data_IF_526810457650
#
_entry.id   IF_526810457650
#
_cell.length_a   1.000
_cell.length_b   1.000
_cell.length_c   1.000
_cell.angle_alpha   90.00
_cell.angle_beta   90.00
_cell.angle_gamma   90.00
#
_symmetry.space_group_name_H-M   'P 1'
#
loop_
_entity.id
_entity.type
_entity.pdbx_description
1 polymer ?
#
# COMPACT_ATOMS: atom_id res chain seq x y z
N UNK A 1 -13.24 -27.52 38.02
CA UNK A 1 -13.76 -26.48 37.45
C UNK A 1 -12.70 -25.22 38.30
N UNK A 2 -11.72 -24.88 38.04
CA UNK A 2 -10.56 -24.10 37.60
C UNK A 2 -10.13 -23.45 36.68
N UNK A 3 -10.05 -22.66 36.68
CA UNK A 3 -9.18 -21.58 35.00
C UNK A 3 -8.86 -20.49 35.77
N UNK A 4 -6.83 -21.23 35.63
CA UNK A 4 -6.44 -20.26 35.72
C UNK A 4 -5.73 -18.97 34.79
N UNK A 5 -5.75 -18.14 35.18
CA UNK A 5 -5.81 -16.77 34.07
C UNK A 5 -3.91 -16.74 33.53
N UNK A 6 -4.09 -16.90 32.54
CA UNK A 6 -2.36 -16.64 32.19
C UNK A 6 -2.76 -15.71 30.88
N UNK A 7 -1.25 -15.09 30.76
CA UNK A 7 -0.89 -13.81 29.41
C UNK A 7 -0.95 -14.79 27.90
N UNK A 8 -1.43 -14.55 26.92
CA UNK A 8 -2.17 -14.38 25.64
C UNK A 8 -1.57 -16.02 24.91
N UNK A 9 -2.39 -16.58 24.23
CA UNK A 9 -2.09 -16.95 23.04
C UNK A 9 -2.75 -18.39 22.69
N UNK A 10 -2.78 -19.50 23.53
CA UNK A 10 -3.56 -20.45 23.65
C UNK A 10 -4.50 -21.29 24.50
N UNK A 11 -5.88 -20.45 23.98
CA UNK A 11 -6.69 -20.99 24.67
C UNK A 11 -6.98 -21.99 23.93
N UNK A 12 -7.76 -23.52 24.15
CA UNK A 12 -8.45 -24.50 23.96
C UNK A 12 -7.95 -26.21 24.84
N UNK A 13 -8.79 -26.59 24.99
CA UNK A 13 -8.35 -27.81 25.76
C UNK A 13 -8.28 -28.98 24.23
N UNK A 14 -7.63 -29.81 24.18
CA UNK A 14 -7.62 -30.64 23.10
C UNK A 14 -8.89 -31.34 22.65
N UNK A 15 -9.65 -31.12 23.59
CA UNK A 15 -11.84 -31.46 22.69
C UNK A 15 -11.64 -29.81 21.79
N UNK A 16 -11.38 -29.17 21.98
CA UNK A 16 -12.11 -27.57 21.29
C UNK A 16 -10.92 -27.83 20.15
N UNK A 17 -9.86 -27.95 20.25
CA UNK A 17 -9.09 -27.76 19.10
C UNK A 17 -9.11 -29.24 18.31
N UNK A 18 -9.78 -30.47 18.25
CA UNK A 18 -10.21 -31.42 17.31
C UNK A 18 -11.60 -30.78 17.08
N UNK A 19 -12.40 -30.73 18.01
CA UNK A 19 -14.00 -29.62 17.24
C UNK A 19 -13.63 -28.88 16.11
N UNK A 20 -12.75 -27.48 16.70
CA UNK A 20 -12.42 -26.83 15.72
C UNK A 20 -11.68 -27.76 13.97
N UNK A 21 -10.75 -28.16 14.33
CA UNK A 21 -9.96 -29.09 13.35
C UNK A 21 -11.19 -29.70 12.22
N UNK A 22 -12.16 -30.33 13.02
CA UNK A 22 -12.99 -30.74 12.38
C UNK A 22 -14.20 -29.54 11.38
N UNK A 23 -14.67 -29.11 12.18
CA UNK A 23 -15.57 -27.87 11.22
C UNK A 23 -14.84 -27.46 10.05
N UNK A 24 -13.17 -27.44 10.94
CA UNK A 24 -11.79 -26.72 9.12
C UNK A 24 -11.87 -27.62 8.23
N UNK A 25 -12.02 -29.02 8.51
CA UNK A 25 -12.00 -30.23 7.61
C UNK A 25 -13.04 -30.75 6.24
N UNK A 26 -14.39 -30.05 7.12
CA UNK A 26 -15.63 -30.26 6.53
C UNK A 26 -16.29 -29.23 5.74
N UNK A 27 -15.77 -27.96 6.22
CA UNK A 27 -15.64 -26.91 5.11
C UNK A 27 -14.68 -26.95 4.05
N UNK A 28 -13.52 -27.13 4.42
CA UNK A 28 -12.49 -27.31 3.30
C UNK A 28 -13.20 -28.30 2.23
N UNK A 29 -13.39 -29.35 2.75
CA UNK A 29 -13.91 -31.04 1.59
C UNK A 29 -15.14 -30.03 0.61
N UNK A 30 -15.82 -29.37 1.33
CA UNK A 30 -17.23 -28.62 0.63
C UNK A 30 -16.62 -27.58 -0.12
N UNK A 31 -16.17 -26.82 -0.04
CA UNK A 31 -15.38 -25.63 -0.54
C UNK A 31 -14.47 -25.83 -1.79
N UNK A 32 -13.71 -27.11 -1.53
CA UNK A 32 -12.16 -27.21 -2.17
C UNK A 32 -12.53 -27.60 -3.64
N UNK A 33 -13.60 -27.86 -4.47
CA UNK A 33 -13.33 -27.88 -5.95
C UNK A 33 -14.42 -26.41 -6.46
N UNK A 34 -14.66 -26.03 -5.71
CA UNK A 34 -15.13 -24.36 -5.97
C UNK A 34 -13.68 -23.80 -5.87
N UNK A 35 -13.04 -23.79 -4.71
CA UNK A 35 -11.84 -22.82 -4.66
C UNK A 35 -10.93 -22.95 -5.25
N UNK A 36 -10.38 -24.31 -5.54
CA UNK A 36 -9.68 -24.58 -6.78
C UNK A 36 -10.26 -24.21 -8.50
N UNK A 37 -10.99 -24.54 -8.88
CA UNK A 37 -12.17 -23.18 -10.11
C UNK A 37 -11.51 -22.14 -9.89
N UNK A 38 -12.08 -21.69 -9.14
CA UNK A 38 -11.89 -19.61 -9.03
C UNK A 38 -10.46 -19.72 -9.52
N UNK A 39 -9.29 -20.22 -8.30
CA UNK A 39 -8.15 -20.16 -8.82
C UNK A 39 -7.75 -20.25 -9.97
N UNK A 40 -7.92 -21.64 -10.60
CA UNK A 40 -7.51 -21.66 -12.14
C UNK A 40 -7.82 -21.05 -13.43
N UNK A 41 -9.63 -20.28 -13.15
CA UNK A 41 -9.99 -19.46 -13.44
C UNK A 41 -9.00 -17.62 -13.40
N UNK A 42 -8.57 -17.57 -12.03
CA UNK A 42 -7.82 -16.17 -11.50
C UNK A 42 -6.50 -16.44 -12.32
N UNK A 43 -6.49 -17.68 -12.13
CA UNK A 43 -4.59 -17.67 -13.32
C UNK A 43 -4.42 -17.52 -14.93
N UNK A 44 -5.56 -18.15 -15.13
CA UNK A 44 -5.93 -18.40 -16.59
C UNK A 44 -6.11 -17.02 -16.76
N UNK A 45 -7.68 -16.22 -16.36
CA UNK A 45 -7.80 -15.00 -16.89
C UNK A 45 -6.72 -13.81 -17.01
N UNK A 46 -5.90 -14.01 -15.91
CA UNK A 46 -4.63 -13.44 -15.23
C UNK A 46 -3.72 -13.28 -16.04
N UNK A 47 -3.05 -14.56 -16.61
CA UNK A 47 -1.87 -14.53 -17.76
C UNK A 47 -2.52 -14.35 -18.84
N UNK A 48 -3.73 -14.50 -19.20
CA UNK A 48 -4.62 -13.95 -21.17
C UNK A 48 -4.14 -12.73 -21.09
N UNK A 49 -4.85 -11.90 -19.47
CA UNK A 49 -4.64 -10.29 -19.87
C UNK A 49 -3.33 -9.98 -19.93
N UNK A 50 -2.13 -10.45 -18.82
CA UNK A 50 -0.68 -9.76 -19.18
C UNK A 50 -0.60 -10.10 -20.55
N UNK A 51 -0.88 -11.10 -21.31
CA UNK A 51 -0.47 -11.51 -22.76
C UNK A 51 -1.25 -10.25 -23.76
N UNK A 52 -2.33 -10.15 -23.58
CA UNK A 52 -3.09 -9.18 -24.16
C UNK A 52 -2.49 -7.47 -24.08
N UNK A 53 -2.80 -7.27 -22.80
CA UNK A 53 -2.64 -5.71 -22.71
C UNK A 53 -0.92 -5.56 -22.67
N UNK A 54 0.02 -6.38 -22.47
CA UNK A 54 1.54 -5.87 -22.71
C UNK A 54 1.82 -6.65 -24.26
N UNK A 55 0.51 -7.00 -24.95
CA UNK A 55 1.39 -6.87 -26.69
C UNK A 55 2.35 -8.24 -26.48
N UNK A 56 2.44 -9.09 -25.84
CA UNK A 56 3.21 -10.17 -25.73
C UNK A 56 2.77 -11.05 -27.10
N UNK A 57 4.61 -11.35 -27.88
CA UNK A 57 4.44 -12.04 -28.64
C UNK A 57 5.78 -12.91 -29.21
N UNK A 58 5.67 -13.82 -29.75
CA UNK A 58 6.81 -15.32 -29.81
C UNK A 58 6.69 -15.54 -28.87
N UNK A 59 8.52 -15.69 -28.27
CA UNK A 59 9.20 -16.61 -26.57
C UNK A 59 7.94 -16.38 -25.41
N UNK A 60 7.99 -14.80 -25.58
CA UNK A 60 7.76 -14.41 -24.50
C UNK A 60 6.09 -14.93 -23.92
N UNK A 61 5.15 -14.68 -25.09
CA UNK A 61 4.29 -15.33 -24.66
C UNK A 61 3.88 -17.04 -24.89
N UNK A 62 4.54 -17.80 -25.53
CA UNK A 62 4.71 -19.07 -25.33
C UNK A 62 4.76 -19.18 -24.05
N UNK A 63 5.87 -19.11 -23.83
CA UNK A 63 6.72 -19.11 -22.21
C UNK A 63 5.88 -18.98 -20.82
N UNK A 64 4.56 -17.63 -21.40
CA UNK A 64 4.11 -17.66 -20.14
C UNK A 64 2.58 -18.42 -20.89
N UNK A 65 2.05 -18.67 -21.66
CA UNK A 65 0.97 -20.31 -21.77
C UNK A 65 1.36 -21.37 -21.50
N UNK A 66 2.63 -21.72 -21.30
CA UNK A 66 3.12 -22.97 -20.93
C UNK A 66 3.27 -23.07 -18.96
N UNK A 67 3.86 -21.81 -18.69
CA UNK A 67 3.43 -21.35 -17.54
C UNK A 67 2.25 -22.00 -16.69
N UNK A 68 1.37 -21.04 -17.49
CA UNK A 68 -0.14 -20.78 -17.32
C UNK A 68 -0.37 -22.64 -17.36
N UNK A 69 -0.04 -23.49 -18.15
CA UNK A 69 -0.58 -24.71 -18.12
C UNK A 69 -0.51 -25.57 -17.07
N UNK A 70 1.31 -25.48 -17.23
CA UNK A 70 1.45 -26.07 -16.15
C UNK A 70 1.37 -25.90 -14.72
N UNK A 71 0.87 -24.45 -14.33
CA UNK A 71 0.27 -24.12 -12.87
C UNK A 71 -1.21 -24.95 -12.82
N UNK A 72 -1.88 -24.86 -14.25
CA UNK A 72 -3.27 -25.32 -13.83
C UNK A 72 -3.17 -26.88 -13.74
N UNK A 73 -2.49 -27.47 -14.33
CA UNK A 73 -1.93 -28.81 -13.76
C UNK A 73 -1.98 -29.34 -12.25
N UNK A 74 -0.66 -28.23 -12.00
CA UNK A 74 -0.51 -28.67 -10.74
C UNK A 74 -1.41 -28.06 -9.73
N UNK A 75 -1.94 -27.39 -9.62
CA UNK A 75 -3.45 -26.75 -9.17
C UNK A 75 -4.59 -28.03 -9.26
N UNK A 76 -4.44 -28.25 -10.43
CA UNK A 76 -5.53 -30.16 -10.31
C UNK A 76 -4.88 -31.36 -9.90
N UNK A 77 -3.58 -31.44 -9.39
CA UNK A 77 -3.14 -32.63 -8.88
C UNK A 77 -3.39 -32.12 -7.29
N UNK A 78 -2.94 -30.93 -7.33
CA UNK A 78 -3.15 -30.61 -5.42
C UNK A 78 -4.74 -30.60 -5.19
N UNK A 79 -5.61 -30.12 -6.18
CA UNK A 79 -7.16 -30.68 -5.85
C UNK A 79 -7.38 -32.34 -5.73
N UNK A 80 -6.37 -33.15 -6.31
CA UNK A 80 -6.86 -34.45 -6.33
C UNK A 80 -6.31 -34.59 -5.03
N UNK A 81 -4.84 -34.72 -4.41
CA UNK A 81 -4.48 -34.96 -3.38
C UNK A 81 -4.71 -34.29 -1.98
N UNK A 82 -5.44 -32.80 -1.83
CA UNK A 82 -6.17 -32.66 -0.99
C UNK A 82 -7.49 -32.83 -0.75
N UNK A 83 -8.38 -33.30 -1.38
CA UNK A 83 -9.34 -34.08 -1.37
C UNK A 83 -9.16 -35.28 -0.60
N UNK A 84 -8.45 -36.53 -1.13
CA UNK A 84 -7.73 -37.54 -0.45
C UNK A 84 -7.10 -37.61 1.31
N UNK A 85 -6.33 -36.28 1.31
CA UNK A 85 -5.89 -36.03 2.38
C UNK A 85 -6.84 -35.70 3.99
N UNK A 86 -8.11 -34.54 3.28
CA UNK A 86 -8.92 -34.24 3.82
C UNK A 86 -10.21 -35.53 4.09
N UNK A 87 -10.30 -36.10 3.78
CA UNK A 87 -11.49 -37.23 3.12
C UNK A 87 -10.48 -38.36 4.46
N UNK A 88 -9.66 -38.56 4.51
CA UNK A 88 -8.26 -39.11 5.64
C UNK A 88 -8.57 -38.38 6.63
N UNK A 89 -8.06 -37.21 6.89
CA UNK A 89 -8.85 -36.65 8.34
C UNK A 89 -9.40 -36.90 9.00
N UNK A 90 -10.87 -36.73 8.32
CA UNK A 90 -12.27 -36.32 8.73
C UNK A 90 -12.62 -37.89 9.70
N UNK A 91 -12.16 -38.60 8.68
CA UNK A 91 -11.96 -40.66 9.52
C UNK A 91 -11.39 -40.77 10.69
N UNK A 92 -10.12 -39.95 10.79
CA UNK A 92 -9.11 -40.08 11.48
C UNK A 92 -9.51 -39.27 13.26
N UNK A 93 -10.42 -38.17 12.61
CA UNK A 93 -10.77 -37.03 13.61
C UNK A 93 -11.88 -37.93 14.32
N UNK A 94 -13.25 -38.78 13.40
CA UNK A 94 -13.91 -39.11 13.98
C UNK A 94 -14.04 -40.56 14.75
N UNK A 95 -13.03 -41.40 14.25
CA UNK A 95 -12.35 -42.14 14.66
C UNK A 95 -11.54 -42.14 16.21
N UNK A 96 -11.29 -40.95 16.60
CA UNK A 96 -10.28 -40.39 17.69
C UNK A 96 -9.07 -40.83 17.49
N UNK A 97 -8.37 -41.45 16.48
CA UNK A 97 -6.66 -41.87 16.38
C UNK A 97 -6.23 -41.02 16.44
N UNK A 98 -6.39 -39.66 16.25
CA UNK A 98 -5.67 -38.23 16.06
C UNK A 98 -4.78 -37.92 17.60
N UNK A 99 -3.75 -37.92 17.10
CA UNK A 99 -2.64 -36.99 18.12
C UNK A 99 -1.75 -35.77 17.92
N UNK A 100 -2.06 -34.82 19.07
CA UNK A 100 -1.23 -33.50 18.85
C UNK A 100 0.39 -33.58 19.52
N UNK A 101 0.83 -33.59 18.66
CA UNK A 101 2.44 -32.87 19.26
C UNK A 101 2.77 -31.57 19.04
N UNK A 102 3.14 -31.04 20.37
CA UNK A 102 3.32 -29.82 20.18
C UNK A 102 4.87 -29.74 19.94
N UNK A 103 5.93 -29.14 18.83
CA UNK A 103 6.91 -28.98 18.44
C UNK A 103 7.20 -27.28 17.87
N UNK A 104 7.71 -26.73 19.18
CA UNK A 104 8.79 -25.12 19.30
C UNK A 104 7.50 -23.96 19.01
N UNK A 105 7.03 -23.48 18.04
CA UNK A 105 5.71 -22.52 17.90
C UNK A 105 4.89 -23.47 17.03
N UNK A 106 4.56 -24.51 16.40
CA UNK A 106 3.34 -25.41 15.93
C UNK A 106 3.14 -26.61 16.64
N UNK A 107 2.22 -27.11 16.20
CA UNK A 107 1.37 -28.23 17.01
C UNK A 107 0.81 -29.48 15.48
N UNK A 108 1.56 -30.03 15.69
CA UNK A 108 1.72 -31.40 14.44
C UNK A 108 0.52 -31.87 15.00
N UNK A 109 -0.69 -32.64 14.14
CA UNK A 109 -1.51 -33.33 13.68
C UNK A 109 -0.91 -34.52 13.15
N UNK A 110 -1.08 -35.39 13.89
CA UNK A 110 -0.73 -37.18 13.55
C UNK A 110 -1.72 -37.73 13.09
N UNK A 111 -1.36 -38.48 12.17
CA UNK A 111 -2.27 -40.08 12.11
C UNK A 111 -1.43 -40.75 12.38
N UNK A 112 -2.28 -42.14 12.53
CA UNK A 112 -1.32 -43.27 12.36
C UNK A 112 -0.76 -43.85 11.18
N UNK A 113 -0.49 -43.33 10.35
CA UNK A 113 0.86 -43.14 9.52
C UNK A 113 0.98 -42.06 8.11
N UNK A 114 -0.30 -41.83 7.50
CA UNK A 114 -0.92 -41.13 6.16
C UNK A 114 -0.81 -39.68 5.94
N UNK A 115 -1.45 -39.42 7.46
CA UNK A 115 -1.84 -37.57 6.99
C UNK A 115 -1.23 -36.93 8.41
N UNK A 116 -0.40 -36.03 7.75
CA UNK A 116 -0.35 -34.76 9.07
C UNK A 116 -0.86 -33.27 8.60
N UNK A 117 -1.26 -32.60 9.41
CA UNK A 117 -1.17 -31.11 9.21
C UNK A 117 -0.52 -30.83 10.85
N UNK A 118 -0.03 -29.17 10.44
CA UNK A 118 0.33 -28.63 11.18
C UNK A 118 -0.54 -27.06 11.84
N UNK A 119 -0.19 -26.61 12.92
CA UNK A 119 -0.99 -25.46 13.56
C UNK A 119 0.13 -24.66 13.91
N UNK A 120 -0.08 -23.35 13.37
CA UNK A 120 1.11 -22.15 13.01
C UNK A 120 0.39 -21.62 14.14
N UNK A 121 1.71 -20.65 14.68
CA UNK A 121 1.43 -19.87 16.43
C UNK A 121 -0.01 -18.58 16.10
N UNK A 122 -0.27 -18.61 14.83
CA UNK A 122 -1.13 -17.89 14.20
C UNK A 122 -2.40 -18.55 14.26
N UNK A 123 -2.22 -19.77 14.58
CA UNK A 123 -3.58 -20.52 14.60
C UNK A 123 -4.07 -20.86 13.10
N UNK A 124 -2.98 -20.52 12.38
CA UNK A 124 -3.34 -21.49 11.02
C UNK A 124 -3.16 -22.93 10.98
N UNK A 125 -4.14 -23.42 10.28
CA UNK A 125 -4.11 -24.94 9.96
C UNK A 125 -3.83 -25.26 8.37
N UNK A 126 -2.18 -25.82 8.65
CA UNK A 126 -1.91 -26.11 6.75
C UNK A 126 -1.89 -27.86 6.95
N UNK A 127 -2.75 -28.21 5.54
CA UNK A 127 -2.32 -29.39 5.10
C UNK A 127 -1.35 -28.95 4.12
N UNK A 128 -0.01 -29.69 4.15
CA UNK A 128 0.67 -30.25 3.35
C UNK A 128 0.58 -30.69 2.03
N UNK A 129 0.96 -30.39 0.84
CA UNK A 129 0.67 -30.94 0.30
C UNK A 129 2.36 -31.94 -0.77
N UNK A 130 2.45 -32.82 -1.20
CA UNK A 130 3.56 -33.27 -1.65
C UNK A 130 3.83 -34.18 -2.66
N UNK A 131 5.16 -33.26 -3.42
CA UNK A 131 5.26 -33.76 -4.51
C UNK A 131 4.29 -33.05 -5.75
N UNK A 132 3.95 -31.66 -5.52
CA UNK A 132 3.35 -30.77 -6.71
C UNK A 132 4.07 -29.57 -7.21
N UNK A 133 4.89 -30.34 -7.77
CA UNK A 133 5.97 -28.78 -8.16
C UNK A 133 6.14 -29.21 -9.73
N UNK A 134 6.79 -27.88 -10.50
CA UNK A 134 7.04 -28.26 -12.24
C UNK A 134 7.72 -26.89 -11.82
N UNK A 135 8.77 -27.15 -12.87
CA UNK A 135 9.82 -25.85 -13.48
C UNK A 135 8.99 -25.21 -14.92
N UNK A 136 9.45 -24.04 -15.04
CA UNK A 136 9.13 -23.17 -16.33
C UNK A 136 9.66 -22.30 -16.31
N UNK A 137 10.17 -21.66 -17.58
CA UNK A 137 10.71 -20.55 -17.80
C UNK A 137 9.85 -19.05 -18.05
N UNK A 138 10.13 -17.93 -16.80
CA UNK A 138 9.04 -16.89 -16.48
C UNK A 138 9.50 -16.11 -17.36
N UNK A 139 8.99 -15.45 -18.77
CA UNK A 139 9.99 -14.32 -19.31
C UNK A 139 9.68 -13.24 -18.50
N UNK A 140 10.61 -11.95 -18.58
CA UNK A 140 10.53 -10.70 -18.55
C UNK A 140 9.56 -9.85 -18.95
N UNK A 141 8.95 -9.29 -18.57
CA UNK A 141 7.55 -8.87 -18.78
C UNK A 141 7.48 -7.50 -18.88
N UNK A 142 8.51 -6.47 -18.48
CA UNK A 142 8.48 -5.23 -18.18
C UNK A 142 10.08 -4.70 -18.09
N UNK A 143 10.02 -3.46 -19.26
CA UNK A 143 11.12 -3.33 -19.08
C UNK A 143 11.41 -2.42 -18.44
N UNK A 144 12.69 -2.69 -17.49
CA UNK A 144 12.81 -2.30 -16.07
C UNK A 144 14.44 -1.64 -16.58
N UNK A 145 14.88 -0.23 -16.04
CA UNK A 145 15.73 -0.14 -15.72
C UNK A 145 16.33 -0.91 -14.70
N UNK A 146 18.20 -1.35 -14.78
CA UNK A 146 18.90 -2.62 -13.80
C UNK A 146 19.06 -1.84 -12.42
N UNK A 147 18.34 -0.29 -12.11
CA UNK A 147 18.39 0.63 -10.75
C UNK A 147 16.89 0.37 -10.39
N UNK A 148 16.00 0.39 -11.33
CA UNK A 148 14.52 -0.05 -11.02
C UNK A 148 14.03 -1.28 -10.25
N UNK A 149 14.85 -2.81 -11.02
CA UNK A 149 15.05 -4.16 -10.76
C UNK A 149 15.28 -4.24 -9.65
N UNK A 150 17.04 -3.80 -9.07
CA UNK A 150 17.44 -4.01 -7.81
C UNK A 150 16.64 -3.51 -6.96
N UNK A 151 15.96 -1.78 -7.39
CA UNK A 151 15.14 -1.66 -5.87
C UNK A 151 13.89 -2.64 -5.50
N UNK A 152 13.37 -3.06 -6.58
CA UNK A 152 12.18 -3.85 -6.33
C UNK A 152 12.53 -5.79 -6.08
N UNK A 153 13.69 -6.01 -6.26
CA UNK A 153 14.19 -6.94 -5.78
C UNK A 153 14.58 -6.68 -4.54
N UNK A 154 15.42 -5.60 -4.17
CA UNK A 154 15.61 -5.33 -2.56
C UNK A 154 14.87 -5.27 -1.75
N UNK A 155 13.46 -4.89 -2.17
CA UNK A 155 12.07 -4.40 -1.68
C UNK A 155 11.39 -5.73 -0.95
N UNK A 156 11.89 -6.55 -2.17
CA UNK A 156 11.33 -8.10 -1.28
C UNK A 156 12.43 -8.89 -0.71
N UNK A 157 13.60 -8.61 -0.98
CA UNK A 157 14.24 -9.20 -0.02
C UNK A 157 14.33 -9.18 1.41
N UNK A 158 14.10 -7.92 1.64
CA UNK A 158 14.03 -6.84 2.76
C UNK A 158 12.56 -7.59 3.40
N UNK A 159 11.86 -8.21 2.46
CA UNK A 159 10.27 -8.46 3.10
C UNK A 159 10.20 -10.00 3.48
N UNK A 160 9.43 -10.24 2.59
CA UNK A 160 8.70 -11.63 2.26
C UNK A 160 9.73 -13.08 1.77
N UNK A 161 10.62 -12.24 0.73
CA UNK A 161 11.74 -13.21 0.10
C UNK A 161 12.68 -13.77 1.70
N UNK A 162 12.38 -15.18 1.22
CA UNK A 162 13.29 -16.15 1.37
C UNK A 162 14.67 -16.44 0.82
N UNK A 163 15.73 -16.90 1.48
CA UNK A 163 17.05 -17.12 0.73
C UNK A 163 17.55 -18.95 1.54
N UNK A 164 17.60 -19.90 0.31
CA UNK A 164 18.42 -20.76 0.18
C UNK A 164 19.39 -20.86 -0.76
N UNK A 165 20.26 -20.03 -0.84
CA UNK A 165 21.38 -19.99 -2.07
C UNK A 165 20.17 -19.09 -3.07
N UNK A 166 19.05 -19.54 -3.43
CA UNK A 166 18.31 -18.67 -4.58
C UNK A 166 17.02 -18.01 -3.74
N UNK A 167 16.75 -16.73 -4.63
CA UNK A 167 15.45 -15.95 -4.27
C UNK A 167 14.56 -16.79 -3.77
N UNK A 168 13.62 -16.88 -2.95
CA UNK A 168 12.83 -17.39 -2.61
C UNK A 168 11.22 -17.11 -2.14
N UNK A 169 9.89 -17.57 -2.48
CA UNK A 169 8.53 -16.72 -2.59
C UNK A 169 8.04 -17.74 -1.87
N UNK A 170 7.39 -17.38 -0.61
CA UNK A 170 6.09 -17.91 -0.39
C UNK A 170 4.92 -16.94 -0.16
N UNK A 171 3.45 -17.64 -0.59
CA UNK A 171 2.18 -16.68 -0.90
C UNK A 171 1.24 -17.67 -1.08
N UNK A 172 0.22 -16.90 -0.79
CA UNK A 172 -0.99 -17.39 -0.82
C UNK A 172 -1.56 -16.53 -1.58
N UNK A 173 -1.23 -15.50 -2.58
CA UNK A 173 -1.57 -14.73 -3.71
C UNK A 173 -0.71 -15.17 -5.19
N UNK A 174 -1.74 -15.21 -5.83
CA UNK A 174 -0.84 -15.30 -7.26
C UNK A 174 -0.33 -14.07 -7.67
N UNK A 175 -1.08 -12.83 -7.41
CA UNK A 175 -0.55 -11.58 -7.83
C UNK A 175 0.77 -11.41 -7.40
N UNK A 176 1.12 -11.23 -5.77
CA UNK A 176 2.10 -11.47 -5.56
C UNK A 176 3.26 -12.18 -5.99
N UNK A 177 3.06 -13.53 -6.19
CA UNK A 177 3.94 -14.72 -6.76
C UNK A 177 4.30 -14.01 -8.21
N UNK A 178 3.16 -13.79 -9.24
CA UNK A 178 3.44 -13.17 -10.75
C UNK A 178 4.44 -11.76 -10.40
N UNK A 179 3.73 -10.88 -9.42
CA UNK A 179 4.81 -9.64 -9.48
C UNK A 179 6.34 -10.00 -9.02
N UNK A 180 6.21 -10.87 -8.20
CA UNK A 180 7.65 -11.66 -7.60
C UNK A 180 8.49 -12.17 -8.94
N UNK A 181 7.82 -13.21 -9.38
CA UNK A 181 8.21 -13.55 -10.88
C UNK A 181 8.92 -12.59 -11.94
N UNK A 182 8.16 -11.62 -12.29
CA UNK A 182 8.19 -10.42 -13.12
C UNK A 182 9.35 -9.79 -12.47
N UNK A 183 9.70 -9.49 -11.35
CA UNK A 183 11.49 -9.58 -10.84
C UNK A 183 12.42 -10.04 -10.78
N UNK A 184 12.01 -11.65 -11.03
CA UNK A 184 13.06 -12.47 -10.95
C UNK A 184 12.55 -13.16 -11.74
N UNK A 185 12.99 -13.10 -13.12
CA UNK A 185 12.15 -13.78 -14.49
C UNK A 185 13.28 -14.71 -14.81
N UNK A 186 13.04 -15.72 -15.67
CA UNK A 186 14.16 -16.77 -15.91
C UNK A 186 13.36 -18.17 -15.65
N UNK A 187 14.36 -19.27 -15.37
CA UNK A 187 14.19 -20.81 -14.70
C UNK A 187 13.60 -20.56 -13.52
N UNK A 188 12.63 -21.22 -13.00
CA UNK A 188 11.85 -21.65 -11.92
C UNK A 188 11.13 -22.70 -11.75
N UNK A 189 11.06 -22.54 -10.75
CA UNK A 189 10.52 -24.17 -9.61
C UNK A 189 9.37 -23.74 -8.95
N UNK A 190 8.05 -24.06 -9.49
CA UNK A 190 6.67 -23.72 -8.78
C UNK A 190 6.50 -24.91 -7.97
N UNK A 191 6.05 -24.83 -6.99
CA UNK A 191 5.50 -25.62 -5.88
C UNK A 191 4.29 -25.49 -5.19
N UNK A 192 2.77 -26.18 -5.46
CA UNK A 192 1.77 -26.11 -4.41
C UNK A 192 2.15 -26.65 -3.34
N UNK A 193 2.83 -25.98 -1.97
CA UNK A 193 2.84 -26.84 -0.55
C UNK A 193 1.84 -27.06 -0.11
N UNK A 194 0.49 -26.53 -0.06
CA UNK A 194 -0.23 -26.90 0.69
C UNK A 194 -1.87 -26.24 0.33
N UNK A 195 -2.72 -26.11 1.73
CA UNK A 195 -3.86 -25.32 1.86
C UNK A 195 -4.10 -25.13 3.36
N UNK A 196 -4.26 -23.80 3.51
CA UNK A 196 -4.67 -23.33 4.62
C UNK A 196 -6.00 -23.62 5.14
N UNK A 197 -5.98 -24.14 6.10
CA UNK A 197 -8.02 -24.49 6.48
C UNK A 197 -8.13 -23.82 7.36
N UNK A 198 -8.60 -22.30 6.89
CA UNK A 198 -9.13 -20.74 7.72
C UNK A 198 -10.70 -21.12 8.12
N UNK A 199 -11.00 -20.32 8.76
CA UNK A 199 -12.27 -20.63 9.61
C UNK A 199 -13.40 -19.85 8.47
N UNK A 200 -13.36 -19.60 7.74
CA UNK A 200 -14.29 -19.37 6.51
C UNK A 200 -14.18 -19.46 5.19
N UNK A 201 -12.97 -19.84 4.86
CA UNK A 201 -12.21 -20.01 3.21
C UNK A 201 -11.06 -21.27 3.89
N UNK A 202 -10.89 -21.60 2.07
CA UNK A 202 -9.21 -22.07 2.32
C UNK A 202 -8.27 -21.28 1.07
N UNK A 203 -6.76 -21.35 1.53
CA UNK A 203 -6.09 -20.38 0.35
C UNK A 203 -4.68 -21.98 0.33
N UNK A 204 -4.46 -21.32 -1.25
CA UNK A 204 -3.60 -22.02 -1.96
C UNK A 204 -2.08 -21.59 -1.36
N UNK A 205 -1.19 -22.51 -0.85
CA UNK A 205 0.24 -21.95 -0.89
C UNK A 205 1.04 -21.95 -1.95
N UNK A 206 1.15 -21.17 -2.12
CA UNK A 206 2.19 -21.31 -3.66
C UNK A 206 4.10 -20.71 -3.18
N UNK A 207 4.71 -21.94 -3.33
CA UNK A 207 5.95 -21.68 -3.40
C UNK A 207 6.97 -21.90 -4.62
N UNK A 208 7.66 -20.45 -4.75
CA UNK A 208 8.28 -20.33 -5.72
C UNK A 208 10.27 -20.39 -5.74
N UNK A 209 11.16 -20.46 -6.26
CA UNK A 209 12.06 -21.03 -6.42
C UNK A 209 12.69 -20.41 -7.77
N UNK A 210 13.72 -18.76 -7.57
CA UNK A 210 14.37 -18.63 -8.77
C UNK A 210 15.43 -19.06 -9.19
N UNK A 211 15.94 -20.09 -10.22
CA UNK A 211 16.79 -20.67 -10.55
C UNK A 211 17.83 -20.03 -11.79
N UNK A 212 17.38 -19.05 -12.09
CA UNK A 212 18.32 -18.15 -12.99
C UNK A 212 19.00 -16.94 -12.12
N UNK A 213 18.51 -17.05 -10.84
CA UNK A 213 19.06 -16.11 -9.78
C UNK A 213 19.84 -16.28 -8.48
N UNK A 214 21.01 -15.83 -8.34
CA UNK A 214 21.60 -15.81 -7.22
C UNK A 214 21.21 -14.69 -6.17
N UNK A 215 20.97 -15.18 -4.52
CA UNK A 215 20.76 -14.04 -3.70
C UNK A 215 21.15 -13.24 -3.62
N UNK A 216 21.11 -11.93 -3.70
CA UNK A 216 22.17 -11.01 -3.77
C UNK A 216 22.49 -10.35 -2.69
N UNK A 217 21.81 -10.34 -1.65
CA UNK A 217 21.95 -10.24 -0.20
C UNK A 217 22.14 -11.15 0.82
N UNK A 218 23.02 -12.18 0.52
CA UNK A 218 22.78 -13.55 1.48
C UNK A 218 22.55 -13.29 2.75
N UNK A 219 21.89 -14.20 4.14
CA UNK A 219 22.11 -13.43 5.28
C UNK A 219 21.77 -12.46 5.79
N UNK A 220 21.45 -12.59 7.43
CA UNK A 220 20.98 -11.46 8.11
C UNK A 220 21.21 -10.11 7.71
N UNK A 221 22.25 -9.98 7.48
CA UNK A 221 23.29 -8.34 7.57
C UNK A 221 22.56 -8.05 5.98
N UNK A 222 22.51 -8.91 4.87
CA UNK A 222 21.92 -8.82 3.65
C UNK A 222 20.24 -8.25 3.50
N UNK A 223 20.10 -8.42 4.11
CA UNK A 223 18.31 -8.01 4.42
C UNK A 223 18.37 -6.46 4.97
N UNK A 224 19.50 -6.21 5.96
CA UNK A 224 19.81 -4.76 6.25
C UNK A 224 20.50 -3.62 4.98
N UNK A 225 20.94 -4.17 3.82
CA UNK A 225 21.13 -3.60 3.09
C UNK A 225 20.33 -3.34 2.22
N UNK A 226 19.32 -4.92 2.01
CA UNK A 226 18.12 -4.39 1.03
C UNK A 226 17.79 -3.40 1.17
N UNK A 227 17.27 -3.50 2.77
CA UNK A 227 16.06 -2.18 3.26
C UNK A 227 17.15 -0.72 2.96
N UNK A 228 18.45 -0.95 2.85
CA UNK A 228 19.20 0.62 2.58
C UNK A 228 18.63 1.13 1.05
N UNK A 229 18.76 -0.47 0.10
CA UNK A 229 18.52 0.08 -1.44
C UNK A 229 16.65 0.20 -1.81
N UNK A 230 15.98 -0.44 -1.34
CA UNK A 230 14.66 -0.60 -1.15
C UNK A 230 13.95 0.69 -1.30
N UNK A 231 14.35 2.33 -0.97
CA UNK A 231 14.06 3.54 -0.46
C UNK A 231 13.08 3.78 -1.38
N UNK A 232 12.88 3.51 -2.72
CA UNK A 232 11.75 4.11 -3.43
C UNK A 232 10.57 3.21 -3.90
N UNK A 233 10.71 2.51 -4.93
CA UNK A 233 10.37 1.32 -5.59
C UNK A 233 10.17 -0.01 -4.99
N UNK A 234 11.43 -0.44 -3.94
CA UNK A 234 10.85 -1.60 -3.21
C UNK A 234 9.47 -0.55 -1.60
N UNK A 235 9.62 0.09 -1.91
CA UNK A 235 8.30 0.37 -0.70
C UNK A 235 7.26 -0.52 -1.61
N UNK A 236 7.06 -0.36 -2.79
CA UNK A 236 5.61 -1.35 -3.37
C UNK A 236 5.77 -2.51 -2.91
N UNK A 237 7.09 -3.16 -2.94
CA UNK A 237 6.76 -4.82 -2.50
C UNK A 237 6.79 -4.78 -0.99
N UNK A 238 7.62 -3.88 -0.17
CA UNK A 238 6.76 -4.16 1.61
C UNK A 238 5.24 -3.82 1.77
N UNK A 239 4.60 -2.94 0.66
CA UNK A 239 3.34 -2.40 0.55
C UNK A 239 2.86 -4.39 0.19
N UNK A 240 3.32 -4.31 -0.72
CA UNK A 240 2.52 -5.88 -1.62
C UNK A 240 2.43 -7.29 -0.72
N UNK A 241 3.37 -6.84 0.15
CA UNK A 241 3.79 -7.98 1.23
C UNK A 241 3.36 -7.80 2.51
N UNK A 242 2.86 -7.42 3.55
CA UNK A 242 2.83 -7.32 4.62
C UNK A 242 1.92 -5.56 4.88
N UNK A 243 1.85 -5.04 4.19
CA UNK A 243 1.32 -3.77 4.26
C UNK A 243 -0.27 -3.36 3.46
N UNK A 244 -0.49 -2.40 4.64
CA UNK A 244 -2.29 -2.06 3.93
C UNK A 244 -2.66 -0.77 3.91
N UNK A 245 -3.56 -0.58 3.77
CA UNK A 245 -4.29 1.00 3.57
C UNK A 245 -5.01 1.20 4.42
N UNK A 246 -5.39 2.01 5.34
CA UNK A 246 -6.25 2.42 6.45
C UNK A 246 -7.72 2.87 5.69
N UNK A 247 -9.02 2.93 6.54
CA UNK A 247 -10.12 3.83 5.61
C UNK A 247 -9.85 5.42 5.67
N UNK A 248 -9.34 5.63 6.12
CA UNK A 248 -8.47 7.08 5.99
C UNK A 248 -7.38 7.76 5.12
N UNK A 249 -7.15 6.45 3.88
CA UNK A 249 -6.56 5.97 3.40
C UNK A 249 -5.05 6.54 3.32
N UNK A 250 -4.82 6.26 4.57
CA UNK A 250 -3.26 6.11 5.01
C UNK A 250 -2.55 5.02 4.66
N UNK A 251 -1.28 4.79 4.12
CA UNK A 251 -0.55 3.82 3.46
C UNK A 251 0.12 3.29 4.73
N UNK A 252 0.32 2.18 5.09
CA UNK A 252 1.60 1.08 5.43
C UNK A 252 2.36 0.60 4.80
N UNK A 253 3.23 0.20 5.22
CA UNK A 253 4.26 -1.20 4.59
C UNK A 253 4.62 -1.62 5.89
N UNK A 254 4.82 -2.87 5.13
CA UNK A 254 5.39 -3.92 6.33
C UNK A 254 6.91 -4.00 6.42
N UNK A 255 8.01 -3.63 7.55
CA UNK A 255 9.48 -4.04 7.11
C UNK A 255 9.15 -4.42 8.55
N UNK A 256 10.38 -5.62 8.57
CA UNK A 256 9.94 -6.82 10.20
C UNK A 256 8.88 -6.73 11.15
N UNK A 257 8.22 -7.25 10.48
CA UNK A 257 6.77 -7.19 11.39
C UNK A 257 6.65 -5.67 11.90
N UNK A 258 6.86 -4.72 11.30
CA UNK A 258 7.15 -3.31 11.92
C UNK A 258 6.24 -2.81 10.61
N UNK A 259 4.89 -2.35 10.81
CA UNK A 259 4.54 -1.08 10.06
C UNK A 259 4.88 0.40 10.25
N UNK A 260 5.01 0.88 8.52
CA UNK A 260 5.82 2.29 9.00
C UNK A 260 4.93 2.80 8.23
N UNK A 261 4.50 4.21 8.03
CA UNK A 261 3.68 4.92 7.55
C UNK A 261 4.53 5.52 6.13
N UNK A 262 3.51 5.52 4.57
CA UNK A 262 4.36 6.19 3.49
C UNK A 262 3.46 7.34 3.28
N UNK A 263 3.93 8.48 3.13
CA UNK A 263 3.48 9.68 2.44
C UNK A 263 2.23 9.01 1.55
N UNK A 264 1.31 10.11 1.14
CA UNK A 264 -0.04 9.28 0.11
C UNK A 264 0.80 9.90 -0.97
N UNK A 265 1.62 10.85 -0.95
CA UNK A 265 2.05 11.66 -2.17
C UNK A 265 3.17 10.11 -3.13
N UNK A 266 4.18 9.65 -2.00
CA UNK A 266 4.87 8.86 -2.01
C UNK A 266 4.35 7.58 -2.89
N UNK A 267 2.99 6.96 -2.52
CA UNK A 267 2.25 5.82 -2.60
C UNK A 267 1.44 6.46 -3.95
N UNK A 268 1.53 7.95 -4.40
CA UNK A 268 1.16 8.05 -5.97
C UNK A 268 2.07 7.72 -6.87
N UNK A 269 2.92 8.36 -6.36
CA UNK A 269 4.40 7.70 -7.24
C UNK A 269 4.92 6.64 -7.50
N UNK A 270 4.90 6.00 -6.70
CA UNK A 270 4.87 4.15 -6.83
C UNK A 270 3.75 3.82 -8.03
N UNK A 271 2.46 4.29 -7.68
CA UNK A 271 1.25 4.22 -8.60
C UNK A 271 1.43 4.47 -9.95
N UNK A 272 1.75 6.04 -10.18
CA UNK A 272 1.92 6.39 -11.47
C UNK A 272 3.27 5.56 -12.06
N UNK A 273 4.46 4.89 -11.40
CA UNK A 273 5.65 4.06 -12.08
C UNK A 273 4.86 3.11 -12.43
N UNK A 274 3.75 2.28 -11.79
CA UNK A 274 3.42 1.06 -12.01
C UNK A 274 2.84 1.26 -13.15
N UNK A 275 1.87 2.20 -13.53
CA UNK A 275 1.06 2.38 -14.52
C UNK A 275 1.76 2.33 -16.23
N UNK A 276 3.66 3.15 -15.76
CA UNK A 276 4.34 3.76 -16.71
C UNK A 276 4.97 2.66 -17.21
N UNK A 277 4.96 1.62 -16.05
CA UNK A 277 5.75 0.29 -16.43
C UNK A 277 5.37 -0.47 -17.16
N UNK A 278 3.38 -0.50 -17.12
CA UNK A 278 3.14 -2.16 -17.27
C UNK A 278 2.39 -3.01 -16.25
N UNK A 279 3.18 -2.51 -15.05
CA UNK A 279 3.45 -4.09 -13.72
C UNK A 279 1.89 -3.78 -13.18
N UNK A 280 0.81 -2.48 -13.22
CA UNK A 280 -0.89 -2.35 -12.89
C UNK A 280 -1.26 -3.54 -13.41
N UNK A 281 -0.84 -4.37 -14.91
CA UNK A 281 -1.64 -5.16 -14.85
C UNK A 281 -1.92 -6.34 -13.99
N UNK A 282 -0.69 -6.69 -13.72
CA UNK A 282 -0.09 -8.36 -12.72
C UNK A 282 -1.47 -7.90 -11.58
N UNK A 283 -1.31 -6.91 -10.85
CA UNK A 283 -1.91 -6.03 -9.73
C UNK A 283 -3.15 -5.97 -9.89
N UNK A 284 -3.63 -5.51 -11.04
CA UNK A 284 -5.11 -4.95 -10.79
C UNK A 284 -5.84 -6.49 -10.41
N UNK A 285 -7.35 -5.77 -10.15
CA UNK A 285 -8.27 -6.33 -9.24
C UNK A 285 -7.62 -7.05 -7.69
N UNK A 286 -6.65 -7.16 -7.25
CA UNK A 286 -5.97 -7.60 -5.83
C UNK A 286 -6.38 -5.93 -5.02
N UNK A 287 -7.13 -6.46 -4.23
CA UNK A 287 -7.65 -5.59 -2.94
C UNK A 287 -6.68 -5.06 -2.58
N UNK A 288 -5.44 -5.01 -1.75
CA UNK A 288 -4.00 -4.08 -2.21
C UNK A 288 -3.84 -3.20 -2.72
N UNK A 289 -3.54 -4.09 -4.03
CA UNK A 289 -3.09 -2.37 -5.09
C UNK A 289 -4.37 -2.08 -5.53
N UNK A 290 -6.03 -2.47 -5.04
CA UNK A 290 -6.79 -1.16 -5.58
C UNK A 290 -7.21 -0.23 -4.54
N UNK A 291 -6.56 -0.70 -3.15
CA UNK A 291 -6.71 0.51 -1.90
C UNK A 291 -5.74 1.18 -2.52
N UNK A 292 -4.39 0.97 -2.48
CA UNK A 292 -3.52 2.08 -3.44
C UNK A 292 -3.57 2.92 -4.29
N UNK A 293 -3.83 2.66 -5.30
CA UNK A 293 -4.11 2.64 -6.76
C UNK A 293 -5.64 3.65 -6.48
N UNK A 294 -6.38 4.19 -5.67
CA UNK A 294 -7.06 5.31 -4.97
C UNK A 294 -7.13 5.72 -4.11
N UNK A 295 -5.76 6.25 -3.90
CA UNK A 295 -5.50 7.10 -2.73
C UNK A 295 -5.54 8.68 -3.54
N UNK A 296 -6.34 9.66 -2.50
CA UNK A 296 -6.51 10.93 -2.80
C UNK A 296 -5.70 11.25 -2.42
N UNK A 297 -4.83 11.81 -3.55
CA UNK A 297 -3.60 13.00 -2.74
C UNK A 297 -3.97 14.28 -3.15
N UNK A 298 -4.18 14.90 -1.96
CA UNK A 298 -4.93 16.27 -2.23
C UNK A 298 -3.09 16.91 -2.38
N UNK A 299 -3.10 17.28 -3.84
CA UNK A 299 -1.33 17.54 -4.35
C UNK A 299 -0.85 18.86 -3.61
N UNK A 300 0.24 18.70 -3.05
CA UNK A 300 1.04 19.36 -2.52
C UNK A 300 1.60 20.15 -3.49
N UNK A 301 1.12 20.70 -4.31
CA UNK A 301 1.62 21.79 -4.82
C UNK A 301 1.87 22.92 -3.17
N UNK A 302 2.51 23.04 -2.45
CA UNK A 302 2.35 23.83 -1.77
C UNK A 302 2.56 25.21 -2.22
N UNK A 303 1.71 26.31 -2.02
CA UNK A 303 2.16 27.49 -3.08
C UNK A 303 2.75 28.80 -1.64
N UNK A 304 4.10 28.58 -2.21
CA UNK A 304 4.75 29.07 -1.48
C UNK A 304 5.06 31.12 -1.98
N UNK A 305 4.92 32.27 -0.90
CA UNK A 305 5.18 33.03 -0.65
C UNK A 305 6.46 33.68 0.14
N UNK A 306 7.23 34.20 0.08
CA UNK A 306 8.08 34.75 0.98
C UNK A 306 8.23 36.34 1.31
N UNK A 307 8.19 36.82 2.73
CA UNK A 307 8.60 37.67 3.00
C UNK A 307 9.65 38.03 3.73
N UNK A 308 10.71 38.80 3.28
CA UNK A 308 12.11 38.61 3.74
C UNK A 308 12.99 37.05 3.98
N UNK A 309 13.27 36.72 5.37
CA UNK A 309 13.91 35.31 5.56
C UNK A 309 12.74 34.17 5.83
N UNK A 310 11.04 34.23 5.54
CA UNK A 310 9.96 34.13 5.53
C UNK A 310 9.18 33.54 4.85
N UNK A 311 9.19 32.15 4.65
CA UNK A 311 8.54 31.63 3.49
C UNK A 311 7.11 30.76 4.08
N UNK A 312 6.38 31.47 3.54
CA UNK A 312 4.33 30.95 4.01
C UNK A 312 4.21 30.39 3.15
N UNK A 313 3.20 28.95 3.38
CA UNK A 313 2.59 28.28 2.55
C UNK A 313 1.13 28.79 2.54
N UNK A 314 0.53 29.08 1.44
CA UNK A 314 -1.21 29.50 1.12
C UNK A 314 -1.68 28.43 0.99
N UNK A 315 -2.85 28.55 1.27
CA UNK A 315 -3.63 27.31 2.01
C UNK A 315 -5.18 28.38 0.97
N UNK A 316 -6.12 27.09 0.39
CA UNK A 316 -7.13 27.64 0.17
C UNK A 316 -8.16 26.49 0.67
N UNK A 317 -9.40 26.39 1.55
CA UNK A 317 -10.50 25.75 1.93
C UNK A 317 -11.35 25.91 1.58
N UNK A 318 -12.99 25.04 1.33
CA UNK A 318 -14.03 25.86 1.18
C UNK A 318 -14.43 25.53 2.18
N UNK A 319 -15.54 26.24 3.12
CA UNK A 319 -16.39 26.49 4.39
C UNK A 319 -17.68 26.25 4.06
N UNK A 320 -18.55 26.43 4.91
CA UNK A 320 -19.88 26.73 4.99
C UNK A 320 -20.58 28.03 4.35
N UNK A 321 -19.40 28.92 5.02
CA UNK A 321 -19.30 30.27 4.47
C UNK A 321 -18.83 31.20 2.95
N UNK A 322 -18.44 30.06 2.37
CA UNK A 322 -17.15 30.55 1.21
C UNK A 322 -16.04 29.83 0.98
N UNK A 323 -15.08 30.36 0.55
CA UNK A 323 -13.56 30.55 0.30
C UNK A 323 -13.13 30.78 1.18
N UNK A 324 -12.50 30.07 1.99
CA UNK A 324 -11.25 30.95 3.21
C UNK A 324 -9.57 30.48 2.38
N UNK A 325 -8.71 31.80 2.14
CA UNK A 325 -7.60 32.09 1.56
C UNK A 325 -6.77 32.24 3.38
N UNK A 326 -5.56 31.07 3.94
CA UNK A 326 -5.03 31.88 4.53
C UNK A 326 -3.34 31.44 4.02
N UNK A 327 -2.22 31.52 4.62
CA UNK A 327 -1.00 31.35 4.99
C UNK A 327 -0.15 30.94 6.22
N UNK A 328 0.38 29.55 6.28
CA UNK A 328 0.72 29.49 7.55
C UNK A 328 2.34 29.67 7.37
N UNK A 329 2.99 29.91 8.21
CA UNK A 329 4.74 29.17 8.52
C UNK A 329 5.24 28.83 9.48
N UNK A 330 5.81 27.93 9.58
CA UNK A 330 6.88 27.04 10.37
C UNK A 330 8.13 27.83 10.80
N UNK A 331 8.26 28.04 12.28
CA UNK A 331 9.23 29.07 12.99
C UNK A 331 10.14 28.13 14.37
N UNK A 332 10.82 27.45 14.40
CA UNK A 332 11.66 27.20 14.99
C UNK A 332 12.10 27.90 16.39
N UNK A 333 11.31 28.90 16.70
CA UNK A 333 12.36 29.32 18.18
C UNK A 333 10.88 30.41 18.06
N UNK A 334 11.02 31.65 19.74
CA UNK A 334 10.22 32.10 19.98
C UNK A 334 10.44 33.43 19.20
N UNK A 335 11.97 33.92 19.34
CA UNK A 335 12.79 34.62 18.58
C UNK A 335 12.14 35.04 17.21
N UNK A 336 12.33 34.16 16.44
CA UNK A 336 11.86 34.25 14.82
C UNK A 336 10.30 34.84 14.74
N UNK A 337 9.86 34.11 15.92
CA UNK A 337 8.28 34.27 15.86
C UNK A 337 8.03 36.02 16.27
N UNK A 338 8.57 36.43 17.26
CA UNK A 338 8.66 37.98 17.58
C UNK A 338 9.47 38.77 16.30
N UNK A 339 10.20 38.43 15.76
CA UNK A 339 11.19 38.79 14.46
C UNK A 339 9.83 39.01 13.17
N UNK A 340 8.99 37.83 12.88
CA UNK A 340 7.95 37.92 12.24
C UNK A 340 6.87 38.63 13.13
N UNK A 341 6.42 38.89 13.93
CA UNK A 341 5.28 39.45 14.22
C UNK A 341 6.11 41.32 14.12
N UNK A 342 6.90 41.70 14.19
CA UNK A 342 7.13 43.19 14.33
C UNK A 342 7.04 43.45 12.82
N UNK A 343 7.97 42.77 11.65
CA UNK A 343 8.06 42.50 9.98
C UNK A 343 6.42 42.53 9.81
N UNK A 344 5.50 42.03 10.41
CA UNK A 344 3.98 41.89 9.75
C UNK A 344 3.09 43.18 9.97
N UNK A 345 3.67 43.51 11.83
CA UNK A 345 2.96 44.60 12.10
C UNK A 345 3.17 45.96 11.69
N UNK A 346 4.44 46.26 11.16
CA UNK A 346 5.29 47.11 10.56
C UNK A 346 4.23 47.50 9.23
N UNK A 347 3.65 46.33 8.57
CA UNK A 347 2.94 46.35 7.39
C UNK A 347 0.99 46.00 7.47
N UNK A 348 0.87 46.64 8.94
CA UNK A 348 -0.74 46.51 9.20
C UNK A 348 -1.37 45.44 8.84
N UNK A 349 -0.32 43.76 9.13
CA UNK A 349 -1.02 42.86 9.42
C UNK A 349 -0.95 41.95 11.08
N UNK A 350 -1.99 41.19 11.16
CA UNK A 350 -2.09 40.50 12.46
C UNK A 350 -1.98 39.20 12.11
N UNK A 351 -1.32 38.29 13.05
CA UNK A 351 -1.19 36.94 13.24
C UNK A 351 -1.54 36.22 13.92
N UNK A 352 -2.25 35.43 13.97
CA UNK A 352 -2.38 34.26 15.34
C UNK A 352 -1.15 33.42 14.79
N UNK A 353 -1.38 32.79 16.52
CA UNK A 353 0.24 31.97 16.17
C UNK A 353 -0.38 30.26 17.13
N UNK A 354 0.50 29.48 17.46
CA UNK A 354 0.69 28.20 18.76
C UNK A 354 1.11 27.53 18.20
N UNK A 355 1.94 26.93 19.11
CA UNK A 355 2.73 25.71 19.60
C UNK A 355 2.45 24.57 19.04
N UNK A 356 3.19 23.94 17.71
CA UNK A 356 3.17 22.85 17.32
C UNK A 356 3.72 22.12 18.04
N UNK A 357 3.73 20.60 17.74
CA UNK A 357 4.66 19.37 17.96
C UNK A 357 5.46 19.80 19.60
N UNK A 358 5.34 20.75 20.05
CA UNK A 358 6.13 21.17 21.36
C UNK A 358 7.36 21.64 20.97
N UNK A 359 7.75 21.85 20.08
CA UNK A 359 9.40 22.49 19.31
C UNK A 359 9.22 23.26 18.05
N UNK A 360 8.00 23.51 17.62
CA UNK A 360 7.88 24.59 16.74
C UNK A 360 6.34 25.37 16.86
N UNK A 361 6.71 26.84 16.14
CA UNK A 361 5.60 28.23 16.20
C UNK A 361 4.95 27.86 14.90
N UNK A 362 3.26 27.65 14.94
CA UNK A 362 2.87 27.73 13.64
C UNK A 362 2.05 28.61 13.73
N UNK A 363 3.02 30.18 12.72
CA UNK A 363 2.33 31.24 12.53
C UNK A 363 1.15 31.30 11.76
N UNK A 364 0.17 31.90 11.49
CA UNK A 364 -0.53 32.05 10.47
C UNK A 364 -1.53 33.20 10.51
N UNK A 365 -1.33 33.65 9.06
CA UNK A 365 -2.11 35.00 8.53
C UNK A 365 -3.44 34.66 7.95
N UNK A 366 -4.28 35.48 8.34
CA UNK A 366 -5.86 35.26 7.48
C UNK A 366 -6.15 35.56 5.73
N UNK A 367 -7.13 35.61 5.42
CA UNK A 367 -7.71 36.18 4.09
C UNK A 367 -7.60 37.56 3.93
N UNK A 368 -7.81 38.37 4.67
CA UNK A 368 -7.35 39.87 5.01
C UNK A 368 -6.02 39.96 4.46
N UNK A 369 -5.49 39.07 5.89
CA UNK A 369 -3.53 39.97 6.21
C UNK A 369 -3.11 38.95 4.55
N UNK A 370 -3.27 38.18 4.23
CA UNK A 370 -3.04 37.73 2.68
C UNK A 370 -3.13 38.57 1.77
N UNK A 371 -4.48 39.00 1.72
CA UNK A 371 -5.04 40.38 0.69
C UNK A 371 -3.93 41.49 0.46
N UNK A 372 -3.65 42.12 2.00
CA UNK A 372 -2.74 42.98 2.12
C UNK A 372 -1.48 42.73 1.42
N UNK A 373 -1.13 41.31 1.58
CA UNK A 373 0.39 40.87 1.09
C UNK A 373 0.61 40.86 -0.32
N UNK A 374 -0.69 40.49 -0.53
CA UNK A 374 -0.79 40.67 -2.17
C UNK A 374 -0.76 41.56 -2.82
N UNK A 375 -1.48 43.01 -2.12
CA UNK A 375 -1.56 44.39 -2.84
C UNK A 375 -0.06 44.82 -2.48
N UNK A 376 0.61 44.44 -1.41
CA UNK A 376 1.92 45.03 -1.58
C UNK A 376 3.37 44.87 -2.05
N UNK A 377 3.06 42.90 -2.19
CA UNK A 377 4.49 42.01 -2.84
C UNK A 377 3.99 41.55 -4.07
N UNK A 378 4.74 41.68 -5.04
CA UNK A 378 4.63 40.91 -6.10
C UNK A 378 4.91 39.59 -5.98
N UNK A 379 5.61 39.27 -5.21
CA UNK A 379 5.95 37.64 -5.09
C UNK A 379 4.18 36.85 -4.77
N UNK A 380 3.73 37.43 -3.81
CA UNK A 380 2.04 37.23 -2.95
C UNK A 380 1.43 37.65 -4.21
N UNK A 381 1.42 38.06 -4.85
CA UNK A 381 0.48 38.53 -6.33
C UNK A 381 0.34 37.01 -7.01
N UNK A 382 2.02 36.79 -7.46
CA UNK A 382 1.96 35.92 -8.20
C UNK A 382 1.81 34.24 -7.50
N UNK A 383 2.01 34.26 -6.10
CA UNK A 383 1.62 33.12 -5.01
C UNK A 383 0.32 33.08 -5.19
N UNK A 384 -0.58 34.10 -5.29
CA UNK A 384 -2.41 33.68 -5.04
C UNK A 384 -2.77 33.55 -5.99
N UNK A 385 -2.37 34.28 -7.30
CA UNK A 385 -2.90 33.67 -8.86
C UNK A 385 -2.37 31.96 -9.00
N UNK A 386 -1.47 32.00 -8.51
CA UNK A 386 -1.23 30.33 -8.59
C UNK A 386 -2.26 29.46 -7.85
N UNK A 387 -3.10 30.01 -6.42
CA UNK A 387 -3.54 29.38 -5.94
C UNK A 387 -4.73 29.32 -6.69
N UNK A 388 -5.60 30.39 -7.15
CA UNK A 388 -6.84 30.57 -7.72
C UNK A 388 -6.94 29.30 -8.81
N UNK A 389 -5.82 29.64 -9.74
CA UNK A 389 -5.87 28.38 -10.93
C UNK A 389 -5.61 27.49 -10.08
N UNK A 390 -4.84 26.82 -9.15
CA UNK A 390 -5.11 25.33 -8.69
C UNK A 390 -6.10 25.04 -7.90
N UNK A 391 -7.32 26.46 -7.41
CA UNK A 391 -8.52 25.45 -6.82
C UNK A 391 -9.50 25.96 -8.18
N UNK A 392 -9.06 26.22 -9.32
CA UNK A 392 -10.05 26.52 -10.61
C UNK A 392 -11.01 27.58 -10.01
N UNK A 393 -10.91 28.56 -9.44
CA UNK A 393 -11.65 29.39 -8.63
C UNK A 393 -11.65 30.36 -9.99
N UNK A 394 -13.05 30.42 -10.12
CA UNK A 394 -13.00 31.57 -11.82
C UNK A 394 -13.62 33.14 -10.91
N UNK A 395 -13.68 33.97 -10.93
CA UNK A 395 -14.46 35.39 -10.86
C UNK A 395 -15.08 35.35 -11.57
N UNK A 396 -16.17 34.71 -11.29
CA UNK A 396 -17.63 35.54 -11.40
C UNK A 396 -18.09 36.71 -11.27
N UNK A 397 -18.42 37.67 -12.03
CA UNK A 397 -18.27 39.34 -11.68
C UNK A 397 -19.55 39.76 -10.62
N UNK A 398 -20.21 38.76 -10.51
CA UNK A 398 -21.46 38.72 -9.64
C UNK A 398 -21.13 38.57 -8.49
N UNK A 399 -20.14 38.02 -7.75
CA UNK A 399 -19.76 37.73 -6.42
C UNK A 399 -18.73 38.93 -5.85
N UNK A 400 -19.06 39.99 -5.37
CA UNK A 400 -17.92 40.78 -5.73
C UNK A 400 -16.94 40.74 -4.71
N UNK A 401 -17.35 39.94 -3.35
CA UNK A 401 -16.67 40.29 -2.46
C UNK A 401 -14.59 39.79 -2.12
N UNK A 402 -14.30 38.56 -2.51
CA UNK A 402 -12.97 38.26 -2.79
C UNK A 402 -12.29 38.45 -4.05
N UNK A 403 -12.53 37.34 -5.13
CA UNK A 403 -11.74 37.37 -5.97
C UNK A 403 -11.47 38.37 -6.67
N UNK A 404 -12.50 39.35 -6.98
CA UNK A 404 -12.20 40.55 -7.97
C UNK A 404 -10.96 41.10 -7.05
N UNK A 405 -10.76 41.48 -6.19
CA UNK A 405 -9.69 42.46 -5.59
C UNK A 405 -8.40 41.85 -5.87
N UNK A 406 -8.17 40.51 -5.61
CA UNK A 406 -7.17 39.80 -6.34
C UNK A 406 -6.65 40.08 -7.68
N UNK A 407 -7.52 40.41 -8.42
CA UNK A 407 -7.20 40.58 -10.00
C UNK A 407 -6.99 41.89 -10.01
N UNK A 408 -7.33 42.95 -9.81
CA UNK A 408 -7.24 44.13 -9.85
C UNK A 408 -5.69 45.00 -9.91
N UNK A 409 -4.53 44.15 -8.85
CA UNK A 409 -3.61 44.51 -9.12
C UNK A 409 -3.12 44.19 -10.52
N UNK A 410 -3.26 44.85 -11.38
CA UNK A 410 -2.31 45.27 -12.75
C UNK A 410 -1.59 46.08 -12.24
N UNK A 411 0.05 46.13 -12.80
CA UNK A 411 1.08 47.32 -12.92
C UNK A 411 0.26 48.31 -13.42
N UNK A 412 -0.33 49.18 -13.12
CA UNK A 412 -0.31 50.62 -13.50
C UNK A 412 0.34 51.52 -13.61
N UNK A 413 0.55 51.51 -14.83
CA UNK A 413 1.06 53.31 -15.57
C UNK A 413 0.14 54.13 -15.18
N UNK A 414 -0.84 54.08 -14.26
CA UNK A 414 -1.94 55.35 -14.08
C UNK A 414 -2.94 54.98 -12.86
N UNK A 415 -2.88 55.80 -12.07
CA UNK A 415 -3.97 55.13 -10.66
C UNK A 415 -5.49 56.24 -11.03
N UNK A 416 -6.47 55.51 -10.67
CA UNK A 416 -7.56 56.19 -9.85
C UNK A 416 -8.08 56.07 -8.27
N UNK A 417 -7.67 56.80 -7.52
CA UNK A 417 -8.49 57.30 -6.45
C UNK A 417 -9.44 56.17 -5.68
N UNK A 418 -9.44 56.08 -4.38
CA UNK A 418 -10.58 56.17 -3.44
C UNK A 418 -11.67 55.62 -3.17
N UNK A 419 -12.34 54.12 -3.32
CA UNK A 419 -13.20 53.48 -2.67
C UNK A 419 -13.60 53.15 -1.20
N UNK A 420 -14.12 53.85 -0.45
CA UNK A 420 -14.99 52.92 0.40
C UNK A 420 -14.43 51.90 1.80
N UNK A 421 -14.25 52.59 2.78
CA UNK A 421 -14.23 51.61 4.25
C UNK A 421 -15.05 51.44 4.31
N UNK A 422 -15.90 50.15 5.38
CA UNK A 422 -16.80 49.71 5.83
C UNK A 422 -17.60 48.54 5.20
N UNK A 423 -17.86 47.26 6.63
CA UNK A 423 -18.34 45.94 6.60
C UNK A 423 -17.69 44.90 6.13
N UNK A 424 -17.55 44.74 7.37
CA UNK A 424 -17.28 43.57 7.54
C UNK A 424 -18.72 42.72 8.66
N UNK A 425 -18.83 41.22 7.98
CA UNK A 425 -19.81 40.78 8.48
C UNK A 425 -21.36 40.85 7.93
N UNK A 426 -20.80 39.89 6.91
CA UNK A 426 -22.21 39.72 6.06
C UNK A 426 -22.87 37.97 5.23
N UNK A 427 -23.54 37.48 6.01
CA UNK A 427 -24.41 35.95 5.63
C UNK A 427 -24.36 35.89 4.25
N UNK A 428 -24.01 35.14 3.57
CA UNK A 428 -24.72 34.91 2.03
C UNK A 428 -25.06 33.57 2.07
N UNK A 429 -26.59 33.53 1.60
CA UNK A 429 -27.67 32.14 1.55
C UNK A 429 -27.03 31.98 0.11
N UNK A 430 -27.13 30.77 0.31
CA UNK A 430 -26.60 30.30 -1.15
C UNK A 430 -28.02 29.51 -1.58
N UNK A 431 -28.34 29.82 -3.02
CA UNK A 431 -28.76 28.99 -4.06
C UNK A 431 -28.40 27.85 -4.72
#
# INVERSE_FOLDING_TARGET
MDMAIGPSGWRTGSTDLLAELHNRIELALRILDKKINEEINKVTTKIEKIIKELHLEGEQEKALLDFKEKLVDALLAARVQAKERLEKLIMYVEDGTITFEKKSKTIHVKTANDVSLYISSKGTFRLPLNNISFYAYFPELFKMTPRELIELQAGWRAGDEGERGTPRMETVYIEQLLFWLATRFGDVNIEIRGINLNQGNITIVYFASALSWIEQWPKKNGKNIAKIIAKRLGLLTWYLSDGFTTKNQNVYISIENKHKYISKYMAKKIVTWCYKKGCHIILEGWDRWESIKNIKVHLPHPIHATIEQFTFRLYCTKTNTGICVFARTLLKSETELQRLKELLQKRGISITWQVWKKKYYLAQINGQSVLKLVEQLPEWCTAARKLLKKYKLQCTDEDEKIPCRMQRCRPAENPPLTCALGCFGARAKIF
#
